data_IF_978244745774
#
_entry.id   IF_978244745774
#
_cell.length_a   1.000
_cell.length_b   1.000
_cell.length_c   1.000
_cell.angle_alpha   90.00
_cell.angle_beta   90.00
_cell.angle_gamma   90.00
#
_symmetry.space_group_name_H-M   'P 1'
#
loop_
_entity.id
_entity.type
_entity.pdbx_description
1 polymer ?
#
# COMPACT_ATOMS: atom_id res chain seq x y z
N UNK A 1 -0.58 8.25 16.23
CA UNK A 1 -0.46 7.10 15.11
C UNK A 1 1.26 6.12 15.56
N UNK A 2 1.38 5.02 15.66
CA UNK A 2 2.79 4.94 15.80
C UNK A 2 3.93 4.69 14.53
N UNK A 3 4.77 4.84 14.62
CA UNK A 3 5.72 4.80 13.17
C UNK A 3 5.41 3.76 12.16
N UNK A 4 5.42 2.52 12.92
CA UNK A 4 4.74 1.43 12.13
C UNK A 4 3.72 1.63 11.39
N UNK A 5 3.02 2.17 11.85
CA UNK A 5 1.43 2.38 10.94
C UNK A 5 1.62 3.60 9.81
N UNK A 6 2.51 4.40 10.40
CA UNK A 6 3.08 5.83 9.68
C UNK A 6 3.92 5.02 8.13
N UNK A 7 4.70 4.08 8.37
CA UNK A 7 5.19 3.60 7.22
C UNK A 7 4.62 2.70 6.54
N UNK A 8 3.84 1.68 7.19
CA UNK A 8 2.75 0.96 6.29
C UNK A 8 1.77 1.77 5.44
N UNK A 9 1.66 3.11 5.95
CA UNK A 9 0.52 4.13 5.31
C UNK A 9 1.35 4.09 3.83
N UNK A 10 2.52 4.96 3.79
CA UNK A 10 3.59 5.03 3.30
C UNK A 10 3.95 4.37 2.24
N UNK A 11 3.81 3.18 2.45
CA UNK A 11 4.49 1.86 1.33
C UNK A 11 3.28 1.89 0.99
N UNK A 12 2.13 2.00 1.11
CA UNK A 12 0.54 1.34 0.67
C UNK A 12 0.63 2.63 -0.43
N UNK A 13 0.57 4.10 -0.10
CA UNK A 13 0.72 5.04 -0.82
C UNK A 13 2.25 5.10 -2.23
N UNK A 14 2.63 4.22 -1.94
CA UNK A 14 3.85 4.34 -3.06
C UNK A 14 3.28 2.97 -3.94
N UNK A 15 3.36 2.01 -3.57
CA UNK A 15 2.13 0.83 -4.44
C UNK A 15 0.91 1.28 -5.48
N UNK A 16 0.83 2.10 -4.86
CA UNK A 16 -0.60 2.96 -5.53
C UNK A 16 -0.25 4.06 -6.70
N UNK A 17 0.80 4.43 -5.78
CA UNK A 17 1.53 5.13 -7.38
C UNK A 17 2.53 4.50 -8.44
N UNK A 18 2.60 3.18 -8.17
CA UNK A 18 3.49 2.43 -8.75
C UNK A 18 2.58 1.95 -9.87
N UNK A 19 1.49 1.23 -9.41
CA UNK A 19 0.38 1.42 -9.99
C UNK A 19 -0.37 2.27 -11.36
N UNK A 20 -0.30 3.55 -10.93
CA UNK A 20 -0.81 4.37 -11.55
C UNK A 20 0.45 5.31 -12.43
N UNK A 21 1.50 5.40 -12.06
CA UNK A 21 3.10 6.09 -12.76
C UNK A 21 3.59 5.53 -13.13
N UNK A 22 4.28 5.07 -14.40
CA UNK A 22 5.40 4.84 -15.06
C UNK A 22 6.75 5.41 -14.69
N UNK A 23 7.44 4.66 -14.07
CA UNK A 23 8.99 5.42 -13.48
C UNK A 23 9.21 5.26 -12.34
N UNK A 24 8.09 5.03 -11.58
CA UNK A 24 8.08 5.26 -9.66
C UNK A 24 9.25 4.28 -9.33
N UNK A 25 9.76 3.01 -10.41
CA UNK A 25 11.15 2.02 -9.55
C UNK A 25 12.21 3.05 -10.30
N UNK A 26 12.21 3.84 -10.82
CA UNK A 26 13.59 4.35 -11.33
C UNK A 26 14.24 4.74 -10.87
N UNK A 27 15.68 4.24 -10.97
CA UNK A 27 16.77 4.24 -9.93
C UNK A 27 17.02 5.83 -9.32
N UNK A 28 16.86 6.98 -10.06
CA UNK A 28 16.69 8.31 -10.19
C UNK A 28 15.66 8.75 -9.09
N UNK A 29 14.80 7.94 -9.31
CA UNK A 29 13.85 8.40 -8.21
C UNK A 29 13.67 7.37 -6.82
N UNK A 30 14.22 6.73 -7.09
CA UNK A 30 14.26 5.88 -5.17
C UNK A 30 15.63 6.23 -4.65
N UNK A 31 16.42 6.65 -5.60
CA UNK A 31 17.47 7.83 -4.89
C UNK A 31 17.18 9.03 -4.42
N UNK A 32 16.49 9.89 -5.05
CA UNK A 32 16.00 11.12 -4.94
C UNK A 32 14.81 10.79 -3.78
N UNK A 33 14.12 10.15 -3.43
CA UNK A 33 13.18 9.73 -2.11
C UNK A 33 14.06 9.43 -1.28
N UNK A 34 15.03 8.32 -1.03
CA UNK A 34 16.26 7.97 -0.36
C UNK A 34 17.07 9.15 0.17
N UNK A 35 17.22 9.72 -0.28
CA UNK A 35 18.22 10.65 -0.11
C UNK A 35 17.34 11.94 1.28
N UNK A 36 16.05 12.23 0.27
CA UNK A 36 15.01 13.20 1.12
C UNK A 36 14.68 12.27 2.55
N UNK A 37 14.47 11.05 2.66
CA UNK A 37 14.18 10.48 3.91
C UNK A 37 15.52 10.42 4.68
N UNK A 38 16.65 10.28 4.35
CA UNK A 38 17.74 10.61 4.94
C UNK A 38 18.02 11.58 5.36
N UNK A 39 18.03 12.57 4.67
CA UNK A 39 18.23 13.96 5.34
C UNK A 39 17.27 14.39 6.74
N UNK A 40 16.01 14.19 6.55
CA UNK A 40 14.74 14.31 7.57
C UNK A 40 14.12 13.48 8.61
N UNK A 41 14.74 12.01 8.19
CA UNK A 41 14.54 11.36 8.96
C UNK A 41 15.60 10.70 9.72
N UNK A 42 16.94 10.18 8.82
CA UNK A 42 18.00 9.63 9.20
C UNK A 42 19.01 10.68 10.13
N UNK A 43 19.03 11.72 9.52
CA UNK A 43 19.86 12.84 9.76
C UNK A 43 18.76 13.69 10.73
N UNK A 44 18.16 14.03 11.53
CA UNK A 44 16.87 14.57 11.87
C UNK A 44 17.45 16.17 11.15
N UNK A 45 17.63 16.55 10.01
CA UNK A 45 17.55 18.04 9.51
C UNK A 45 16.03 18.96 9.87
N UNK A 46 16.33 19.72 10.36
CA UNK A 46 14.81 20.59 10.37
C UNK A 46 14.98 22.09 9.83
N UNK A 47 15.19 21.73 8.13
CA UNK A 47 14.81 22.61 7.03
C UNK A 47 12.96 22.97 6.82
N UNK A 48 12.40 24.32 6.74
CA UNK A 48 11.50 24.32 6.47
C UNK A 48 11.05 23.87 4.81
N UNK A 49 11.82 24.46 3.97
CA UNK A 49 11.87 23.88 2.64
C UNK A 49 11.28 22.50 2.64
N UNK A 50 10.65 21.54 1.56
CA UNK A 50 10.63 20.03 1.36
C UNK A 50 10.76 20.12 -0.15
N UNK A 51 11.66 19.30 -0.71
CA UNK A 51 11.36 18.65 -2.14
C UNK A 51 10.02 18.52 -2.53
N UNK A 52 9.87 19.10 -3.93
CA UNK A 52 8.49 19.22 -4.95
C UNK A 52 8.84 18.17 -6.11
N UNK A 53 9.81 17.80 -6.32
CA UNK A 53 10.26 17.04 -7.28
C UNK A 53 11.45 15.62 -7.17
N UNK A 54 11.38 14.18 -7.70
CA UNK A 54 11.46 13.04 -7.85
C UNK A 54 12.07 12.62 -8.63
N UNK A 55 11.54 13.41 -10.24
CA UNK A 55 12.20 12.61 -11.30
C UNK A 55 11.12 12.45 -12.24
N UNK A 56 9.86 12.04 -11.53
CA UNK A 56 8.94 11.76 -12.41
C UNK A 56 8.28 12.06 -13.88
N UNK A 57 8.32 11.56 -15.21
CA UNK A 57 8.05 11.95 -16.13
C UNK A 57 6.70 13.20 -16.34
N UNK A 58 5.49 12.71 -15.61
CA UNK A 58 4.74 14.00 -15.28
C UNK A 58 4.68 14.71 -13.90
N UNK A 59 4.17 15.65 -14.03
CA UNK A 59 3.88 16.87 -12.68
C UNK A 59 2.88 16.37 -12.06
N UNK A 60 1.95 16.04 -12.13
CA UNK A 60 1.30 14.90 -11.41
C UNK A 60 1.64 14.14 -10.88
N UNK A 61 2.68 13.06 -11.41
CA UNK A 61 3.21 12.17 -10.70
C UNK A 61 4.08 12.84 -9.61
N UNK A 62 5.05 13.55 -10.16
CA UNK A 62 5.93 14.12 -9.33
C UNK A 62 5.10 14.63 -8.20
N UNK A 63 4.34 15.51 -7.81
CA UNK A 63 3.11 16.07 -7.26
C UNK A 63 2.81 14.72 -5.73
N UNK A 64 2.38 14.02 -6.80
CA UNK A 64 1.61 13.06 -5.83
C UNK A 64 2.66 12.30 -5.15
N UNK A 65 4.17 11.93 -5.48
CA UNK A 65 4.80 11.50 -5.19
C UNK A 65 5.76 12.14 -3.72
N UNK A 66 5.50 13.54 -4.10
CA UNK A 66 6.37 14.90 -3.43
C UNK A 66 5.44 14.68 -2.21
N UNK A 67 3.73 14.39 -2.28
CA UNK A 67 2.71 14.90 -1.34
C UNK A 67 2.99 13.68 -0.24
N UNK A 68 3.09 12.81 -0.70
CA UNK A 68 3.06 11.02 -0.27
C UNK A 68 4.40 11.19 0.86
N UNK A 69 5.49 11.65 0.79
CA UNK A 69 7.00 11.53 1.26
C UNK A 69 6.87 12.86 2.02
N UNK A 70 6.46 13.98 2.09
CA UNK A 70 6.11 14.94 2.74
C UNK A 70 4.94 14.55 3.75
N UNK A 71 4.07 14.10 3.75
CA UNK A 71 3.02 13.19 4.55
C UNK A 71 3.82 12.56 5.36
N UNK A 72 4.49 11.59 4.66
CA UNK A 72 5.35 10.27 5.63
C UNK A 72 6.29 11.48 7.04
N UNK A 73 7.06 11.91 6.29
CA UNK A 73 8.06 12.39 6.39
C UNK A 73 7.28 13.52 8.11
N UNK A 74 6.63 14.42 7.54
CA UNK A 74 5.46 15.08 9.05
C UNK A 74 5.19 14.22 9.72
N UNK A 75 4.64 12.68 9.48
CA UNK A 75 3.68 12.23 10.41
C UNK A 75 5.28 11.34 11.93
N UNK A 76 6.24 10.73 10.31
CA UNK A 76 7.09 10.46 11.35
C UNK A 76 8.21 11.06 12.59
N UNK A 77 8.38 12.09 11.90
CA UNK A 77 9.08 13.12 12.98
C UNK A 77 8.23 13.30 14.00
N UNK A 78 6.58 13.48 14.33
CA UNK A 78 6.14 13.63 15.31
C UNK A 78 6.42 12.33 16.09
N UNK A 79 6.80 11.08 15.87
CA UNK A 79 7.17 10.19 16.80
C UNK A 79 8.42 10.11 17.91
N UNK A 80 8.63 10.45 18.93
CA UNK A 80 9.25 10.50 20.21
C UNK A 80 10.54 9.83 19.72
N UNK A 81 10.46 8.36 19.95
CA UNK A 81 10.52 6.96 19.76
C UNK A 81 11.80 7.20 18.68
N UNK A 82 11.53 7.51 17.67
CA UNK A 82 12.04 8.11 16.54
C UNK A 82 13.48 9.27 16.45
N UNK A 83 12.45 9.72 17.01
CA UNK A 83 13.58 10.76 17.16
C UNK A 83 14.80 10.99 18.06
N UNK A 84 14.76 10.27 19.50
CA UNK A 84 15.72 9.49 20.25
C UNK A 84 16.45 8.58 19.84
N UNK A 85 16.44 7.92 18.73
CA UNK A 85 17.67 6.54 18.27
C UNK A 85 18.55 6.93 17.53
N UNK A 86 20.05 6.42 17.43
CA UNK A 86 20.64 7.16 16.60
C UNK A 86 20.62 6.90 14.91
N UNK A 87 21.17 7.24 13.95
CA UNK A 87 21.00 7.03 12.68
C UNK A 87 21.12 6.13 12.59
N UNK A 88 21.61 5.03 12.48
CA UNK A 88 21.78 3.77 12.35
C UNK A 88 20.19 3.07 12.82
N UNK A 89 19.85 3.47 13.29
CA UNK A 89 19.07 2.44 14.33
C UNK A 89 17.64 3.13 13.60
N UNK A 90 17.48 4.21 13.08
CA UNK A 90 16.38 5.03 12.62
C UNK A 90 16.39 4.24 10.74
N UNK A 91 18.01 4.45 10.48
CA UNK A 91 17.99 3.59 9.17
C UNK A 91 17.16 2.36 9.32
N UNK A 92 17.83 1.14 10.08
CA UNK A 92 17.29 0.05 10.44
C UNK A 92 15.63 -0.07 10.31
N UNK A 93 14.83 1.41 11.63
CA UNK A 93 13.46 0.90 11.73
C UNK A 93 12.96 1.08 10.51
N UNK A 94 13.35 2.36 9.46
CA UNK A 94 12.76 2.96 8.57
C UNK A 94 12.56 1.19 7.25
N UNK A 95 13.94 0.81 7.38
CA UNK A 95 13.72 -0.60 6.62
C UNK A 95 13.00 -1.99 7.22
N UNK A 96 11.93 -1.74 8.39
CA UNK A 96 11.73 -2.84 9.14
C UNK A 96 10.33 -3.72 7.77
N UNK A 97 11.46 -5.02 7.62
CA UNK A 97 10.64 -5.80 6.71
C UNK A 97 9.64 -6.44 7.20
N UNK A 98 9.10 -6.37 8.30
CA UNK A 98 8.07 -6.74 9.45
C UNK A 98 7.08 -5.94 9.16
N UNK A 99 6.70 -4.69 8.63
CA UNK A 99 6.01 -3.94 8.06
C UNK A 99 5.74 -3.96 6.52
N UNK A 100 4.95 -4.46 6.34
CA UNK A 100 4.39 -4.88 5.12
C UNK A 100 2.89 -3.83 4.22
N UNK A 101 2.69 -3.83 2.80
CA UNK A 101 1.33 -3.28 2.48
C UNK A 101 0.47 -4.38 2.66
N UNK A 102 -0.69 -4.24 2.63
CA UNK A 102 -1.92 -5.19 2.02
C UNK A 102 -1.77 -6.49 1.17
N UNK A 103 -0.57 -5.84 -0.06
CA UNK A 103 -0.32 -6.92 -0.79
C UNK A 103 0.94 -7.92 -0.50
N UNK A 104 1.50 -7.34 0.68
CA UNK A 104 2.82 -8.12 1.38
C UNK A 104 4.04 -7.11 0.58
N UNK A 105 4.15 -6.40 0.03
CA UNK A 105 5.16 -5.31 -0.25
C UNK A 105 5.75 -4.95 1.14
N UNK A 106 6.99 -4.52 1.21
CA UNK A 106 8.23 -4.11 1.79
C UNK A 106 8.54 -2.47 1.28
N UNK A 107 9.93 -2.19 2.06
CA UNK A 107 10.50 -1.04 1.95
C UNK A 107 11.32 -1.41 0.56
N UNK A 108 12.40 -2.53 0.62
CA UNK A 108 13.03 -2.56 -0.20
C UNK A 108 12.24 -2.96 -1.66
N UNK A 109 11.03 -3.13 -1.49
CA UNK A 109 10.08 -3.31 -3.21
C UNK A 109 10.46 -2.11 -3.74
N UNK A 110 10.48 -1.02 -3.12
CA UNK A 110 10.28 0.09 -3.38
C UNK A 110 11.61 1.50 -3.80
N UNK A 111 12.29 1.12 -1.96
CA UNK A 111 13.76 1.87 -2.40
C UNK A 111 14.62 1.67 -1.97
N UNK A 112 15.01 0.17 -2.37
CA UNK A 112 15.95 -1.04 -2.06
C UNK A 112 16.08 -0.88 -0.86
N UNK A 113 17.70 -1.49 -0.41
CA UNK A 113 17.86 -1.95 1.24
C UNK A 113 19.39 -0.94 1.00
N UNK A 114 19.72 -0.21 2.24
CA UNK A 114 20.69 0.72 2.64
C UNK A 114 21.33 0.02 3.82
N UNK A 115 22.66 -0.56 3.92
CA UNK A 115 23.32 -0.80 5.11
C UNK A 115 24.17 -0.19 5.58
N UNK A 116 24.56 1.44 5.38
CA UNK A 116 24.48 2.49 6.23
C UNK A 116 23.97 3.91 5.53
N UNK A 117 23.14 4.80 6.56
CA UNK A 117 22.41 5.96 6.86
C UNK A 117 23.38 6.67 5.55
N UNK A 118 24.49 6.73 4.88
CA UNK A 118 25.07 7.35 4.04
C UNK A 118 25.55 8.81 4.67
N UNK A 119 26.07 10.00 4.20
CA UNK A 119 26.45 10.74 4.57
C UNK A 119 25.48 12.12 4.62
N UNK A 120 25.41 12.94 5.62
CA UNK A 120 24.90 14.37 5.18
C UNK A 120 24.94 14.88 3.46
N UNK A 121 24.06 14.46 3.01
CA UNK A 121 24.39 15.34 1.47
C UNK A 121 23.42 16.71 1.52
N UNK A 122 23.51 17.43 1.14
CA UNK A 122 22.48 18.98 0.62
C UNK A 122 21.95 18.74 -0.58
N UNK A 123 21.06 18.68 -0.54
CA UNK A 123 19.96 18.63 -0.96
C UNK A 123 19.80 19.54 -2.08
N UNK A 124 19.92 19.57 -3.34
CA UNK A 124 20.03 20.38 -4.78
C UNK A 124 18.80 21.59 -4.50
N UNK A 125 19.08 22.46 -4.53
CA UNK A 125 18.15 23.34 -4.60
C UNK A 125 17.33 23.01 -6.05
N UNK A 126 17.26 22.56 -7.33
CA UNK A 126 16.77 22.26 -8.23
C UNK A 126 15.32 21.52 -7.74
N UNK A 127 15.55 20.78 -7.09
CA UNK A 127 14.57 19.55 -6.22
C UNK A 127 13.51 20.90 -5.43
N UNK A 128 13.56 22.08 -4.86
CA UNK A 128 12.83 22.54 -4.56
C UNK A 128 11.78 23.39 -5.81
N UNK A 129 12.48 23.54 -6.57
CA UNK A 129 11.75 24.78 -7.26
C UNK A 129 11.21 23.79 -8.94
N UNK A 130 9.81 24.45 -8.90
CA UNK A 130 8.96 23.82 -10.14
C UNK A 130 10.05 23.24 -11.25
N UNK A 131 9.86 22.17 -12.09
CA UNK A 131 11.14 21.75 -12.80
C UNK A 131 10.94 22.42 -14.26
N UNK A 132 11.90 22.92 -14.89
CA UNK A 132 11.41 23.88 -16.35
C UNK A 132 10.64 22.59 -17.56
N UNK A 133 11.58 21.42 -16.61
CA UNK A 133 10.94 20.23 -17.83
C UNK A 133 9.37 19.98 -18.04
N UNK A 134 8.71 19.95 -16.84
CA UNK A 134 7.62 20.01 -17.11
C UNK A 134 6.23 20.76 -17.79
N UNK A 135 7.28 21.60 -18.59
CA UNK A 135 6.42 22.81 -19.12
C UNK A 135 6.49 22.75 -20.96
N UNK A 136 7.41 21.59 -20.93
CA UNK A 136 7.33 21.11 -22.54
C UNK A 136 6.84 20.18 -23.02
N UNK A 137 6.05 19.13 -22.11
CA UNK A 137 5.14 18.15 -22.21
C UNK A 137 3.63 18.09 -22.18
N UNK A 138 3.59 19.50 -21.21
CA UNK A 138 2.06 20.23 -21.44
C UNK A 138 1.11 20.52 -22.31
N UNK A 139 2.20 21.32 -24.18
CA UNK A 139 1.62 21.91 -24.71
C UNK A 139 1.83 20.53 -25.71
N UNK A 140 2.24 19.54 -25.64
CA UNK A 140 2.20 18.64 -26.82
C UNK A 140 1.74 17.22 -26.98
N UNK A 141 1.37 17.09 -25.47
CA UNK A 141 0.29 15.38 -25.26
C UNK A 141 -0.53 16.08 -25.92
N UNK A 142 -1.63 15.32 -26.81
CA UNK A 142 -2.79 15.32 -26.73
C UNK A 142 -3.41 14.25 -26.05
N UNK A 143 -4.47 14.73 -25.23
CA UNK A 143 -5.38 13.79 -24.07
C UNK A 143 -5.42 12.43 -25.29
N UNK A 144 -4.36 11.63 -25.26
CA UNK A 144 -4.67 10.33 -25.49
C UNK A 144 -4.84 9.96 -23.63
N UNK A 145 -5.75 10.15 -23.15
CA UNK A 145 -7.09 9.44 -22.74
C UNK A 145 -7.28 7.96 -23.64
N UNK A 146 -6.39 7.52 -23.35
CA UNK A 146 -6.75 5.85 -23.65
C UNK A 146 -8.08 5.45 -23.43
N UNK A 147 -9.22 5.93 -24.55
CA UNK A 147 -10.64 5.11 -24.53
C UNK A 147 -10.54 4.20 -24.34
N UNK A 148 -10.29 3.47 -22.95
CA UNK A 148 -10.74 2.00 -22.85
C UNK A 148 -11.74 1.58 -23.44
N UNK A 149 -11.82 1.67 -24.67
CA UNK A 149 -12.74 0.73 -25.55
C UNK A 149 -13.32 -0.27 -24.52
N UNK A 150 -14.39 -0.56 -23.55
CA UNK A 150 -15.06 -1.35 -22.87
C UNK A 150 -15.60 -2.06 -24.35
N UNK A 151 -15.22 -3.21 -24.15
CA UNK A 151 -15.63 -3.91 -25.30
C UNK A 151 -17.41 -4.12 -25.09
N UNK A 152 -18.27 -3.99 -25.95
CA UNK A 152 -19.47 -4.11 -25.17
C UNK A 152 -19.64 -5.56 -25.39
N UNK A 153 -19.21 -6.52 -25.61
CA UNK A 153 -19.26 -7.92 -25.67
C UNK A 153 -18.07 -8.44 -24.48
N UNK A 154 -17.49 -8.25 -24.15
CA UNK A 154 -16.95 -8.12 -22.82
C UNK A 154 -17.78 -7.56 -21.34
N UNK A 155 -18.17 -6.39 -21.55
CA UNK A 155 -19.18 -6.10 -20.68
C UNK A 155 -20.72 -6.70 -20.24
N UNK A 156 -21.00 -7.40 -22.03
CA UNK A 156 -22.46 -8.18 -21.30
C UNK A 156 -21.97 -9.50 -21.06
N UNK A 157 -21.10 -10.06 -21.07
CA UNK A 157 -20.33 -11.72 -20.39
C UNK A 157 -20.46 -11.25 -19.43
N UNK A 158 -19.64 -10.60 -18.79
CA UNK A 158 -19.65 -10.43 -17.34
C UNK A 158 -20.96 -10.26 -16.61
N UNK A 159 -21.87 -9.66 -17.16
CA UNK A 159 -23.27 -9.75 -16.65
C UNK A 159 -24.05 -10.87 -17.10
N UNK A 160 -23.56 -11.25 -17.86
CA UNK A 160 -24.07 -12.74 -17.87
C UNK A 160 -24.14 -13.90 -16.77
N UNK A 161 -22.87 -13.69 -16.67
CA UNK A 161 -21.81 -14.53 -15.74
C UNK A 161 -22.39 -13.94 -14.18
N UNK A 162 -22.37 -13.21 -14.08
CA UNK A 162 -22.66 -12.58 -12.71
C UNK A 162 -24.25 -12.91 -12.57
N UNK A 163 -25.24 -13.11 -13.56
CA UNK A 163 -26.69 -13.08 -13.39
C UNK A 163 -26.79 -15.18 -13.18
N UNK A 164 -26.14 -15.86 -13.74
CA UNK A 164 -25.75 -17.13 -13.67
C UNK A 164 -25.37 -17.69 -12.70
N UNK A 165 -24.41 -17.12 -11.98
CA UNK A 165 -24.14 -17.36 -10.40
C UNK A 165 -25.03 -16.73 -9.52
N UNK A 166 -26.22 -15.84 -9.46
CA UNK A 166 -26.79 -15.06 -9.03
C UNK A 166 -28.15 -16.60 -8.51
N UNK A 167 -28.30 -16.70 -10.33
CA UNK A 167 -29.62 -17.97 -10.34
C UNK A 167 -29.03 -18.97 -9.58
N UNK A 168 -27.79 -20.00 -9.94
CA UNK A 168 -27.59 -20.46 -9.29
C UNK A 168 -27.49 -20.59 -7.69
N UNK A 169 -27.07 -19.70 -7.33
CA UNK A 169 -26.95 -19.40 -5.57
C UNK A 169 -28.76 -18.88 -4.95
N UNK A 170 -29.46 -18.60 -6.01
CA UNK A 170 -31.29 -18.93 -5.69
C UNK A 170 -31.47 -20.45 -5.59
N UNK A 171 -31.03 -20.78 -6.20
CA UNK A 171 -31.79 -22.27 -6.88
C UNK A 171 -31.28 -23.21 -5.67
N UNK A 172 -29.83 -22.60 -5.42
CA UNK A 172 -29.06 -23.80 -4.40
C UNK A 172 -30.05 -23.57 -2.79
N UNK A 173 -30.04 -22.20 -2.75
CA UNK A 173 -31.29 -21.79 -1.30
C UNK A 173 -32.62 -22.48 -1.43
N UNK A 174 -33.44 -22.54 -2.54
CA UNK A 174 -34.99 -22.98 -2.49
C UNK A 174 -34.37 -24.71 -2.42
N UNK A 175 -33.78 -25.24 -3.17
CA UNK A 175 -33.65 -26.76 -2.62
C UNK A 175 -33.59 -26.60 -0.89
N UNK A 176 -32.37 -26.35 -0.61
CA UNK A 176 -31.85 -26.71 1.10
C UNK A 176 -33.09 -26.11 1.29
N UNK A 177 -33.95 -25.21 1.40
CA UNK A 177 -35.41 -24.89 2.54
C UNK A 177 -36.63 -25.83 2.02
N UNK A 178 -36.49 -26.12 0.61
CA UNK A 178 -37.56 -26.87 -0.05
C UNK A 178 -37.15 -29.12 0.88
N UNK A 179 -35.83 -28.82 0.77
CA UNK A 179 -35.49 -30.31 2.03
C UNK A 179 -35.59 -30.44 3.10
N UNK A 180 -35.64 -29.88 4.04
CA UNK A 180 -36.24 -29.81 5.67
C UNK A 180 -37.49 -29.93 5.50
N UNK A 181 -38.50 -29.90 4.86
CA UNK A 181 -39.63 -30.41 5.08
C UNK A 181 -40.20 -31.70 5.61
N UNK A 182 -39.58 -32.69 5.37
CA UNK A 182 -40.07 -33.98 5.24
C UNK A 182 -39.16 -34.91 6.29
N UNK A 183 -38.52 -34.48 7.65
CA UNK A 183 -38.21 -34.94 8.67
C UNK A 183 -38.25 -34.53 9.90
N UNK A 184 -39.78 -34.21 10.11
CA UNK A 184 -40.10 -33.82 11.72
C UNK A 184 -41.23 -35.37 12.03
N UNK A 185 -40.58 -36.31 12.02
CA UNK A 185 -41.81 -37.42 12.42
C UNK A 185 -41.10 -38.01 13.43
N UNK A 186 -41.20 -38.82 14.70
CA UNK A 186 -40.92 -39.39 15.58
C UNK A 186 -39.98 -39.86 15.50
N UNK A 187 -39.44 -39.83 17.06
CA UNK A 187 -37.76 -40.24 17.63
C UNK A 187 -37.57 -40.14 19.09
N UNK A 188 -38.73 -40.27 19.69
CA UNK A 188 -38.62 -40.61 21.26
C UNK A 188 -37.98 -42.05 21.43
N UNK A 189 -36.37 -41.92 21.59
CA UNK A 189 -35.51 -42.79 22.00
C UNK A 189 -34.60 -42.60 23.53
N UNK A 190 -35.32 -43.68 24.29
CA UNK A 190 -34.69 -43.32 25.65
C UNK A 190 -32.90 -42.77 25.85
N UNK A 191 -33.14 -41.73 27.16
CA UNK A 191 -32.22 -41.56 27.74
C UNK A 191 -31.40 -42.63 28.54
N UNK A 192 -30.11 -43.30 28.03
CA UNK A 192 -28.90 -43.38 29.06
C UNK A 192 -27.87 -42.92 29.68
N UNK A 193 -28.06 -42.48 30.76
CA UNK A 193 -26.96 -42.03 31.18
C UNK A 193 -25.74 -42.90 31.41
N UNK A 194 -24.09 -42.70 30.86
CA UNK A 194 -23.27 -42.78 30.90
C UNK A 194 -22.29 -42.03 31.92
N UNK A 195 -22.24 -42.34 32.94
CA UNK A 195 -21.16 -41.69 33.94
C UNK A 195 -19.83 -42.40 33.43
N UNK A 196 -18.72 -41.92 33.30
CA UNK A 196 -17.55 -42.42 33.34
C UNK A 196 -16.75 -41.25 33.13
N UNK A 197 -15.85 -40.35 33.85
CA UNK A 197 -15.11 -40.66 35.22
C UNK A 197 -13.74 -40.48 34.99
N UNK A 198 -12.76 -39.57 35.29
CA UNK A 198 -11.18 -39.47 35.29
C UNK A 198 -10.68 -39.45 33.99
N UNK A 199 -9.25 -38.88 33.70
CA UNK A 199 -8.44 -38.09 34.87
C UNK A 199 -7.88 -37.54 34.49
N UNK A 200 -7.14 -36.12 35.03
CA UNK A 200 -6.03 -35.78 34.73
C UNK A 200 -4.67 -36.40 34.99
N UNK A 201 -3.38 -36.73 34.39
CA UNK A 201 -2.30 -35.60 34.99
C UNK A 201 -1.27 -35.44 33.70
N UNK A 202 -0.43 -34.45 33.43
CA UNK A 202 0.25 -33.68 34.22
C UNK A 202 1.11 -32.64 33.52
#
# INVERSE_FOLDING_TARGET
MAFEDTLRQFLTELERLDDTHAGMRDSDVQEYVWETLAYYLIHMQDTPQRPTMYGLTTREADEALAAAVNRFITNARRDPALRNLAPDARLERLQDASVETESGSVYSDFLGHHSVPGPVIEMVEARFQDSPYYREGAAAAPAQAKKVRVNPVVMAVSLGITLLIGIGILVMIYYKMSGDTKGSGAGTGPRTHHSTGNTSPA
#
